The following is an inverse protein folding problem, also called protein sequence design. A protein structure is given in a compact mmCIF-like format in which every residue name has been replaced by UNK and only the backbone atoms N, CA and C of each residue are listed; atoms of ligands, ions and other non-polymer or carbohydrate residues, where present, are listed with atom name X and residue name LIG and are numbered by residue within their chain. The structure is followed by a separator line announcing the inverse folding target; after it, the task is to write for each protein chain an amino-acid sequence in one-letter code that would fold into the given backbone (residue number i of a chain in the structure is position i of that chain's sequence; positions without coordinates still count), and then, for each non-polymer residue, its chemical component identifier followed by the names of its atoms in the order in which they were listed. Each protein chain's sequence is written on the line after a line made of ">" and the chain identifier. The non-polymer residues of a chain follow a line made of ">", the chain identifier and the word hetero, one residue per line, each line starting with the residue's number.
data_IF_236652781372
#
_entry.id   IF_236652781372
#
_cell.length_a   1.000
_cell.length_b   1.000
_cell.length_c   1.000
_cell.angle_alpha   90.00
_cell.angle_beta   90.00
_cell.angle_gamma   90.00
#
_symmetry.space_group_name_H-M   'P 1'
#
loop_
_entity.id
_entity.type
_entity.pdbx_description
1 polymer ?
#
# COMPACT_ATOMS: atom_id res chain seq x y z
N UNK A 1 21.57 -31.01 30.57
CA UNK A 1 23.20 -31.74 30.41
C UNK A 1 22.78 -32.99 30.94
N UNK A 2 23.14 -34.32 30.51
CA UNK A 2 23.35 -35.00 30.56
C UNK A 2 24.84 -35.61 31.91
N UNK A 3 24.77 -36.14 32.91
CA UNK A 3 25.49 -36.85 33.60
C UNK A 3 24.95 -38.09 34.16
N UNK A 4 26.72 -38.40 33.80
CA UNK A 4 26.34 -40.24 34.23
C UNK A 4 27.54 -40.74 35.27
N UNK A 5 26.68 -41.39 36.56
CA UNK A 5 27.43 -41.51 37.40
C UNK A 5 27.72 -42.85 37.63
N UNK A 6 28.68 -42.92 38.22
CA UNK A 6 29.99 -44.35 38.55
C UNK A 6 29.22 -45.44 38.49
N UNK A 7 27.85 -44.99 39.13
CA UNK A 7 26.72 -46.73 39.09
C UNK A 7 26.11 -46.62 38.39
N UNK A 8 26.18 -46.00 37.15
CA UNK A 8 25.55 -46.06 35.61
C UNK A 8 24.45 -45.38 35.60
N UNK A 9 23.52 -44.71 37.24
CA UNK A 9 22.39 -43.84 36.73
C UNK A 9 22.91 -42.84 35.94
N UNK A 10 22.26 -41.82 35.29
CA UNK A 10 22.28 -40.75 34.65
C UNK A 10 21.16 -39.84 35.69
N UNK A 11 21.53 -38.05 35.47
CA UNK A 11 20.94 -36.93 36.14
C UNK A 11 20.83 -36.10 34.79
N UNK A 12 19.51 -36.04 34.51
CA UNK A 12 19.47 -35.10 33.51
C UNK A 12 19.35 -33.41 34.06
N UNK A 13 20.29 -32.93 33.74
CA UNK A 13 19.97 -31.29 34.55
C UNK A 13 18.94 -30.30 33.28
N UNK A 14 17.54 -29.77 33.16
CA UNK A 14 17.26 -28.85 32.62
C UNK A 14 17.98 -28.22 32.47
N UNK A 15 19.07 -27.79 32.04
CA UNK A 15 19.72 -26.07 31.74
C UNK A 15 18.70 -25.43 30.75
N UNK A 16 18.14 -24.40 31.59
CA UNK A 16 17.71 -23.30 30.82
C UNK A 16 17.72 -23.12 29.28
N UNK A 17 17.11 -23.55 28.68
CA UNK A 17 17.15 -23.22 27.14
C UNK A 17 17.05 -21.53 27.10
N UNK A 18 18.26 -20.69 26.86
CA UNK A 18 18.58 -19.67 26.29
C UNK A 18 17.17 -19.12 25.55
N UNK A 19 16.48 -18.54 26.15
CA UNK A 19 15.39 -17.81 25.45
C UNK A 19 15.68 -16.58 25.01
N UNK A 20 15.37 -16.54 23.58
CA UNK A 20 15.33 -15.05 23.03
C UNK A 20 14.22 -14.18 23.25
N UNK A 21 14.43 -13.00 23.99
CA UNK A 21 13.17 -12.37 24.36
C UNK A 21 12.17 -12.06 22.81
N UNK A 22 11.25 -11.63 23.18
CA UNK A 22 10.08 -10.66 21.94
C UNK A 22 11.15 -9.61 21.71
N UNK A 23 10.93 -8.72 20.26
CA UNK A 23 10.59 -7.39 19.90
C UNK A 23 10.47 -6.79 20.51
N UNK A 24 10.79 -5.62 20.60
CA UNK A 24 10.31 -4.71 21.19
C UNK A 24 9.73 -3.30 20.21
N UNK A 25 8.93 -2.37 20.74
CA UNK A 25 8.47 -1.00 19.94
C UNK A 25 8.47 -1.66 18.18
N UNK A 26 7.22 -2.72 18.35
CA UNK A 26 6.60 -3.03 16.97
C UNK A 26 5.76 -1.52 16.32
N UNK A 27 6.15 -1.30 15.32
CA UNK A 27 5.30 -0.50 14.80
C UNK A 27 5.10 -0.60 13.21
N UNK A 28 4.16 -0.10 12.64
CA UNK A 28 3.56 0.13 11.24
C UNK A 28 3.43 1.54 10.85
N UNK A 29 4.14 1.51 10.00
CA UNK A 29 4.34 3.19 9.31
C UNK A 29 3.42 3.11 7.67
N UNK A 30 2.52 3.69 6.99
CA UNK A 30 2.32 3.97 6.37
C UNK A 30 2.65 5.09 5.62
N UNK A 31 2.96 5.01 4.24
CA UNK A 31 3.41 6.36 3.16
C UNK A 31 2.25 7.44 2.82
N UNK A 32 1.13 6.61 2.93
CA UNK A 32 -0.03 7.44 3.41
C UNK A 32 -1.49 6.36 3.64
N UNK A 33 -2.57 7.02 4.08
CA UNK A 33 -3.27 6.35 4.92
C UNK A 33 -4.58 6.11 3.84
N UNK A 34 -4.93 6.63 2.77
CA UNK A 34 -5.79 7.09 2.35
C UNK A 34 -4.96 7.13 0.47
N UNK A 35 -5.63 6.05 -0.43
CA UNK A 35 -5.73 6.30 -2.15
C UNK A 35 -7.08 6.20 -2.65
N UNK A 36 -6.86 6.33 -3.95
CA UNK A 36 -8.42 6.01 -4.63
C UNK A 36 -7.58 4.05 -4.96
N UNK A 37 -8.91 3.67 -5.60
CA UNK A 37 -8.73 2.25 -6.62
C UNK A 37 -7.80 2.53 -7.60
N UNK A 38 -7.22 1.39 -8.01
CA UNK A 38 -5.67 1.07 -8.92
C UNK A 38 -4.46 1.95 -8.13
N UNK A 39 -3.95 2.45 -6.82
CA UNK A 39 -3.12 2.88 -6.66
C UNK A 39 -2.48 2.07 -5.26
N UNK A 40 -1.85 2.12 -4.74
CA UNK A 40 -1.11 0.79 -3.74
C UNK A 40 -0.60 2.33 -2.65
N UNK A 41 -0.96 1.67 -1.29
CA UNK A 41 -0.23 2.08 -0.04
C UNK A 41 0.69 1.44 0.54
N UNK A 42 1.91 1.60 0.61
CA UNK A 42 3.26 0.94 1.35
C UNK A 42 3.40 1.20 2.58
N UNK A 43 3.20 0.08 3.04
CA UNK A 43 3.40 -0.10 4.95
C UNK A 43 4.63 -0.78 4.99
N UNK A 44 5.50 0.04 6.12
CA UNK A 44 6.60 -0.65 6.50
C UNK A 44 6.74 -0.94 8.22
N UNK A 45 7.06 -2.23 8.38
CA UNK A 45 7.29 -2.75 9.19
C UNK A 45 8.53 -1.87 10.40
N UNK A 46 8.72 -2.04 11.43
CA UNK A 46 9.44 -1.40 12.19
C UNK A 46 9.33 -2.00 13.85
N UNK A 47 10.54 -2.98 14.52
CA UNK A 47 11.14 -3.16 15.96
C UNK A 47 12.63 -3.20 16.14
N UNK A 48 12.66 -3.33 17.39
CA UNK A 48 13.95 -3.46 18.20
C UNK A 48 13.97 -4.60 18.82
N UNK A 49 15.23 -4.37 19.09
CA UNK A 49 15.51 -5.80 19.73
C UNK A 49 17.01 -5.23 20.62
N UNK A 50 17.21 -6.04 22.07
CA UNK A 50 17.90 -5.82 23.00
C UNK A 50 19.63 -6.78 22.36
N UNK A 51 19.17 -7.72 22.04
CA UNK A 51 20.25 -8.55 21.57
C UNK A 51 20.48 -7.83 19.93
N UNK A 52 22.03 -7.67 19.95
CA UNK A 52 22.40 -7.22 18.57
C UNK A 52 22.55 -8.50 17.59
N UNK A 53 22.49 -8.17 16.50
CA UNK A 53 22.52 -8.98 15.59
C UNK A 53 21.33 -10.09 15.10
N UNK A 54 19.99 -9.90 15.34
CA UNK A 54 19.40 -10.53 15.26
C UNK A 54 18.61 -10.36 13.89
N UNK A 55 17.83 -11.44 13.62
CA UNK A 55 17.35 -11.58 11.84
C UNK A 55 15.58 -11.15 12.58
N UNK A 56 15.03 -10.77 11.56
CA UNK A 56 13.19 -10.43 11.89
C UNK A 56 12.65 -11.22 11.16
N UNK A 57 11.84 -12.00 11.16
CA UNK A 57 10.39 -12.82 10.72
C UNK A 57 9.05 -11.78 10.53
N UNK A 58 8.57 -11.24 9.98
CA UNK A 58 7.17 -11.07 9.84
C UNK A 58 5.72 -11.64 9.46
N UNK A 59 4.67 -11.68 10.02
CA UNK A 59 3.30 -12.28 9.64
C UNK A 59 2.80 -10.80 9.83
N UNK A 60 1.97 -10.72 8.58
CA UNK A 60 0.99 -9.55 8.33
C UNK A 60 -0.60 -9.83 8.42
N UNK A 61 -1.18 -8.93 9.08
CA UNK A 61 -2.99 -9.37 9.36
C UNK A 61 -3.45 -8.11 8.58
N UNK A 62 -4.53 -9.04 8.04
CA UNK A 62 -5.42 -7.56 7.44
C UNK A 62 -6.77 -7.93 8.53
N UNK A 63 -7.55 -7.18 9.50
CA UNK A 63 -8.70 -6.30 9.96
C UNK A 63 -8.20 -8.59 10.61
N UNK A 64 -7.35 -7.99 11.44
CA UNK A 64 -7.31 -9.68 12.33
C UNK A 64 -6.64 -10.96 11.38
N UNK A 65 -7.23 -11.13 10.28
CA UNK A 65 -7.11 -12.27 9.45
C UNK A 65 -5.41 -12.44 8.91
N UNK A 66 -4.38 -13.56 9.22
CA UNK A 66 -3.34 -13.16 8.43
C UNK A 66 -3.38 -13.38 7.08
N UNK A 67 -2.62 -12.46 6.60
CA UNK A 67 -2.11 -12.55 4.88
C UNK A 67 -1.16 -13.54 4.71
N UNK A 68 -1.30 -14.64 4.07
CA UNK A 68 -0.64 -15.51 3.48
C UNK A 68 0.42 -15.13 2.76
N UNK A 69 1.63 -15.72 2.57
CA UNK A 69 2.78 -15.30 1.74
C UNK A 69 3.14 -13.78 1.96
N UNK A 70 2.97 -12.66 2.98
CA UNK A 70 3.25 -11.53 3.40
C UNK A 70 4.18 -11.38 4.72
N UNK A 71 6.00 -12.22 4.18
CA UNK A 71 6.72 -12.50 5.07
C UNK A 71 7.88 -11.46 5.58
N UNK A 72 7.60 -10.15 4.09
CA UNK A 72 8.97 -9.08 4.72
C UNK A 72 8.18 -7.64 5.42
N UNK A 73 9.29 -7.07 5.41
CA UNK A 73 9.20 -5.72 6.01
C UNK A 73 8.22 -4.66 5.54
N UNK A 74 8.12 -4.99 4.27
CA UNK A 74 7.75 -4.29 3.75
C UNK A 74 6.36 -4.49 3.27
N UNK A 75 4.97 -4.10 2.94
CA UNK A 75 3.68 -4.63 2.39
C UNK A 75 3.39 -3.64 1.51
N UNK A 76 2.85 -3.49 0.22
CA UNK A 76 2.05 -3.20 -0.52
C UNK A 76 0.85 -3.75 -0.52
N UNK A 77 -0.54 -2.71 0.05
CA UNK A 77 -1.86 -2.60 -0.28
C UNK A 77 -2.94 -1.89 -0.83
N UNK A 78 -4.07 -2.72 -1.32
CA UNK A 78 -4.88 -1.79 -2.91
C UNK A 78 -6.18 -2.05 -2.38
N UNK A 79 -6.52 -2.39 -0.83
CA UNK A 79 -7.52 -2.42 -0.22
C UNK A 79 -7.57 -1.96 0.97
N UNK A 80 -9.02 -1.22 1.02
CA UNK A 80 -9.48 -1.12 3.11
C UNK A 80 -8.86 -1.59 3.64
N UNK A 81 -8.58 -2.05 5.02
CA UNK A 81 -8.81 -2.63 6.27
C UNK A 81 -8.07 -1.66 6.81
N UNK A 82 -7.72 -2.65 8.26
CA UNK A 82 -6.95 -2.41 9.82
C UNK A 82 -5.55 -3.30 9.18
N UNK A 83 -4.48 -2.75 9.14
CA UNK A 83 -2.92 -3.74 8.93
C UNK A 83 -2.28 -3.38 9.97
N UNK A 84 -1.65 -5.12 10.51
CA UNK A 84 -0.66 -5.05 11.61
C UNK A 84 0.04 -6.04 11.47
N UNK A 85 1.38 -5.94 11.95
CA UNK A 85 2.25 -7.07 12.24
C UNK A 85 2.73 -7.36 12.96
N UNK A 86 3.45 -9.17 13.04
CA UNK A 86 3.64 -9.31 13.72
C UNK A 86 5.22 -9.89 13.91
N UNK A 87 5.79 -9.42 14.81
CA UNK A 87 6.96 -9.29 14.53
C UNK A 87 7.91 -10.64 15.33
N UNK A 88 9.08 -11.55 14.81
CA UNK A 88 9.37 -12.31 15.69
C UNK A 88 11.20 -11.95 15.55
N UNK A 89 11.89 -12.24 16.79
CA UNK A 89 13.57 -12.04 16.44
C UNK A 89 13.81 -13.36 16.19
N UNK A 90 14.92 -13.77 15.55
CA UNK A 90 15.60 -15.13 14.99
C UNK A 90 16.86 -14.30 15.43
N UNK A 91 18.00 -15.40 16.12
CA UNK A 91 19.40 -15.44 16.16
C UNK A 91 19.83 -16.89 16.07
N UNK A 92 20.99 -16.94 15.22
CA UNK A 92 21.38 -17.90 14.84
C UNK A 92 22.83 -18.21 15.95
N UNK A 93 22.85 -19.04 16.71
CA UNK A 93 24.13 -19.24 17.17
C UNK A 93 24.68 -20.51 17.63
N UNK A 94 26.07 -20.79 17.26
CA UNK A 94 26.46 -22.28 17.66
C UNK A 94 25.80 -23.77 16.67
N UNK A 95 24.73 -22.97 15.31
CA UNK A 95 24.37 -23.86 14.58
C UNK A 95 22.91 -24.50 14.95
N UNK A 96 22.40 -24.03 16.10
CA UNK A 96 21.18 -23.59 16.47
C UNK A 96 20.36 -21.83 15.95
N UNK A 97 18.95 -22.72 15.58
CA UNK A 97 17.99 -21.22 15.43
C UNK A 97 17.59 -21.05 16.63
N UNK A 98 17.32 -20.14 17.24
CA UNK A 98 16.31 -19.54 18.19
C UNK A 98 15.65 -18.56 17.96
N UNK A 99 14.46 -19.22 18.26
CA UNK A 99 13.14 -17.61 17.69
C UNK A 99 12.32 -17.31 18.54
N UNK A 100 12.08 -15.89 19.18
CA UNK A 100 11.45 -15.68 20.07
C UNK A 100 10.34 -16.14 20.01
N UNK A 101 9.54 -15.30 21.04
CA UNK A 101 7.79 -14.96 20.57
C UNK A 101 7.56 -13.89 19.68
N UNK A 102 6.27 -13.87 19.37
CA UNK A 102 6.04 -12.38 18.66
C UNK A 102 5.21 -11.46 19.23
N UNK A 103 5.72 -10.29 18.76
CA UNK A 103 5.63 -8.95 19.34
C UNK A 103 4.70 -8.60 18.15
N UNK A 104 3.13 -8.03 18.20
CA UNK A 104 2.12 -7.67 17.52
C UNK A 104 2.54 -5.90 17.40
N UNK A 105 1.85 -4.98 16.36
CA UNK A 105 2.05 -3.61 16.19
C UNK A 105 0.81 -3.33 16.63
N UNK A 106 0.15 -2.05 16.95
CA UNK A 106 -1.10 -0.88 16.41
C UNK A 106 -1.49 -1.33 15.02
N UNK A 107 -2.78 -1.84 14.91
CA UNK A 107 -3.10 -1.93 13.62
C UNK A 107 -3.03 -0.10 13.22
N UNK A 108 -2.41 -0.34 11.56
CA UNK A 108 -3.13 1.22 10.63
C UNK A 108 -3.66 1.04 9.76
N UNK A 109 -4.81 1.74 10.13
CA UNK A 109 -5.89 1.92 8.71
C UNK A 109 -5.88 2.77 7.89
N UNK A 110 -6.05 2.18 6.70
CA UNK A 110 -5.97 2.35 5.09
C UNK A 110 -7.04 2.01 4.43
N UNK A 111 -7.22 3.34 3.76
CA UNK A 111 -8.77 3.40 2.82
C UNK A 111 -8.20 3.55 1.53
N UNK A 112 -8.66 2.98 0.55
CA UNK A 112 -9.16 3.24 -0.63
C UNK A 112 -10.54 3.18 -0.91
N UNK A 113 -10.59 4.31 -1.63
CA UNK A 113 -11.99 5.51 -2.12
C UNK A 113 -11.97 4.86 -3.33
N UNK A 114 -13.28 5.27 -4.11
CA UNK A 114 -13.82 5.02 -5.71
C UNK A 114 -13.14 6.24 -6.01
N UNK A 115 -12.97 6.98 -7.17
CA UNK A 115 -12.84 7.77 -7.64
C UNK A 115 -14.18 8.66 -8.07
N UNK A 116 -13.89 10.36 -7.24
CA UNK A 116 -14.87 11.47 -7.59
C UNK A 116 -14.86 12.30 -9.01
N UNK A 117 -15.45 11.74 -9.73
CA UNK A 117 -15.37 12.75 -11.13
C UNK A 117 -16.03 14.24 -11.30
N UNK A 118 -15.39 15.03 -11.51
CA UNK A 118 -16.31 16.41 -11.56
C UNK A 118 -16.99 16.38 -12.69
N UNK A 119 -18.15 16.70 -12.83
CA UNK A 119 -19.49 16.98 -13.84
C UNK A 119 -19.24 17.52 -14.94
N UNK A 120 -18.42 18.32 -14.90
CA UNK A 120 -17.52 19.50 -16.16
C UNK A 120 -16.29 18.53 -16.96
N UNK A 121 -17.24 18.64 -17.99
CA UNK A 121 -16.09 18.19 -18.93
C UNK A 121 -14.85 18.99 -19.43
N UNK A 122 -13.60 18.36 -19.01
CA UNK A 122 -12.37 18.90 -19.16
C UNK A 122 -11.97 18.46 -21.02
N UNK A 123 -11.29 19.31 -21.49
CA UNK A 123 -11.12 18.86 -23.01
C UNK A 123 -9.86 19.61 -23.43
N UNK A 124 -9.08 18.84 -24.54
CA UNK A 124 -8.09 19.15 -25.29
C UNK A 124 -8.34 19.66 -26.64
N UNK A 125 -7.40 19.70 -27.71
CA UNK A 125 -7.92 19.85 -28.84
C UNK A 125 -8.15 18.25 -29.86
N UNK A 126 -8.39 17.51 -29.23
CA UNK A 126 -8.44 16.38 -29.34
C UNK A 126 -9.80 15.26 -28.99
N UNK A 127 -9.44 15.59 -27.68
CA UNK A 127 -10.40 14.39 -26.34
C UNK A 127 -11.16 15.46 -25.73
N UNK A 128 -12.37 15.38 -24.94
CA UNK A 128 -12.92 15.48 -23.80
C UNK A 128 -13.10 14.37 -22.70
N UNK A 129 -13.17 14.07 -21.35
CA UNK A 129 -13.11 13.86 -20.28
C UNK A 129 -14.13 14.18 -19.04
N UNK A 130 -13.89 13.32 -17.99
CA UNK A 130 -14.42 13.75 -16.87
C UNK A 130 -13.25 13.64 -16.00
N UNK A 131 -12.69 14.46 -15.05
CA UNK A 131 -11.74 14.40 -14.23
C UNK A 131 -12.02 14.29 -12.58
N UNK A 132 -11.26 13.18 -11.91
CA UNK A 132 -11.07 12.80 -10.58
C UNK A 132 -10.63 14.40 -9.67
N UNK A 133 -11.39 14.92 -9.23
CA UNK A 133 -11.51 15.93 -8.54
C UNK A 133 -10.07 16.27 -7.57
N UNK A 134 -8.97 15.00 -7.61
CA UNK A 134 -8.70 14.63 -6.30
C UNK A 134 -7.43 14.28 -6.94
N UNK A 135 -7.11 13.11 -7.78
CA UNK A 135 -5.92 12.47 -8.47
C UNK A 135 -5.72 12.82 -9.90
N UNK A 136 -6.68 13.23 -10.56
CA UNK A 136 -6.99 13.58 -12.16
C UNK A 136 -6.29 13.02 -13.06
N UNK A 137 -6.99 11.65 -12.71
CA UNK A 137 -7.56 10.53 -13.25
C UNK A 137 -8.64 10.85 -14.01
N UNK A 138 -8.85 9.96 -15.14
CA UNK A 138 -9.52 10.63 -16.62
C UNK A 138 -10.82 9.42 -16.84
N UNK A 139 -11.84 9.55 -17.17
CA UNK A 139 -12.40 9.16 -17.22
C UNK A 139 -13.54 9.31 -18.63
N UNK A 140 -14.63 8.68 -19.17
CA UNK A 140 -14.98 9.13 -20.32
C UNK A 140 -14.52 9.80 -21.73
N UNK A 141 -13.16 9.08 -21.49
CA UNK A 141 -12.39 9.75 -22.64
C UNK A 141 -13.10 9.23 -23.93
N UNK A 142 -13.27 10.78 -25.04
CA UNK A 142 -13.95 10.66 -26.10
C UNK A 142 -13.43 12.12 -27.22
N UNK A 143 -13.09 11.39 -28.33
CA UNK A 143 -12.94 12.11 -29.55
C UNK A 143 -14.36 13.14 -29.72
N UNK A 144 -14.13 14.09 -29.99
CA UNK A 144 -14.93 15.59 -29.97
C UNK A 144 -15.52 15.12 -31.37
N UNK A 145 -17.09 15.17 -31.11
CA UNK A 145 -17.92 15.05 -32.14
C UNK A 145 -18.23 16.93 -32.34
N UNK A 146 -17.91 17.55 -33.19
CA UNK A 146 -18.76 18.76 -33.66
C UNK A 146 -20.11 18.72 -34.45
N UNK A 147 -20.49 19.72 -33.83
CA UNK A 147 -21.76 20.26 -34.49
C UNK A 147 -21.79 21.13 -35.70
N UNK A 148 -22.87 21.40 -36.40
CA UNK A 148 -22.62 22.30 -37.50
C UNK A 148 -22.18 23.98 -37.05
N UNK A 149 -21.68 24.17 -38.80
CA UNK A 149 -20.62 25.17 -38.33
C UNK A 149 -21.47 26.20 -38.63
N UNK A 150 -20.84 27.10 -37.89
CA UNK A 150 -22.19 28.75 -37.63
C UNK A 150 -20.96 29.96 -38.44
N UNK A 151 -21.77 30.67 -38.63
CA UNK A 151 -20.97 31.93 -38.98
C UNK A 151 -21.26 33.10 -38.11
N UNK A 152 -19.93 33.51 -37.33
CA UNK A 152 -19.72 34.21 -36.31
C UNK A 152 -19.44 35.65 -36.85
N UNK A 153 -18.93 35.74 -37.79
CA UNK A 153 -18.73 36.86 -38.60
C UNK A 153 -19.31 36.62 -40.30
N UNK A 154 -19.69 37.68 -41.17
CA UNK A 154 -19.92 37.56 -42.53
C UNK A 154 -18.34 38.21 -43.12
N UNK A 155 -17.82 37.43 -44.06
CA UNK A 155 -16.95 38.11 -45.23
C UNK A 155 -17.43 39.49 -45.70
N UNK A 156 -17.01 40.26 -46.13
CA UNK A 156 -16.77 41.32 -46.95
C UNK A 156 -15.55 41.59 -47.65
N UNK A 157 -15.97 42.42 -48.85
CA UNK A 157 -15.00 42.91 -49.64
C UNK A 157 -13.57 43.40 -49.09
N UNK A 158 -13.32 43.27 -48.05
CA UNK A 158 -12.27 43.91 -47.31
C UNK A 158 -11.96 43.37 -46.03
N UNK A 159 -12.68 42.03 -45.67
CA UNK A 159 -12.45 41.46 -44.12
C UNK A 159 -12.88 39.52 -44.93
N UNK A 160 -12.24 38.67 -44.13
CA UNK A 160 -12.79 37.31 -44.23
C UNK A 160 -13.35 37.22 -42.91
N UNK A 161 -14.46 36.79 -43.30
CA UNK A 161 -15.74 35.58 -42.76
C UNK A 161 -15.34 34.74 -41.83
N UNK A 162 -15.90 34.84 -40.59
CA UNK A 162 -15.39 33.75 -39.47
C UNK A 162 -16.78 32.81 -39.50
N UNK A 163 -16.21 31.07 -39.22
CA UNK A 163 -17.00 30.39 -38.76
C UNK A 163 -16.83 29.41 -37.79
N UNK A 164 -17.41 29.26 -36.88
CA UNK A 164 -17.14 28.47 -35.40
C UNK A 164 -18.22 27.35 -35.68
N UNK A 165 -17.42 26.10 -34.70
CA UNK A 165 -18.40 25.32 -34.64
C UNK A 165 -17.73 24.67 -33.36
N UNK A 166 -19.05 23.91 -32.26
CA UNK A 166 -18.49 23.13 -30.93
C UNK A 166 -18.66 21.91 -30.97
N UNK A 167 -18.04 21.46 -29.84
CA UNK A 167 -18.18 20.09 -29.38
C UNK A 167 -19.49 19.86 -29.15
N UNK A 168 -20.65 18.99 -29.22
CA UNK A 168 -21.84 18.57 -29.07
C UNK A 168 -21.71 18.26 -28.03
N UNK A 169 -20.52 17.54 -27.14
CA UNK A 169 -20.63 16.67 -25.66
C UNK A 169 -19.90 18.01 -24.50
N UNK A 170 -18.57 18.59 -24.70
CA UNK A 170 -18.01 19.75 -23.88
C UNK A 170 -18.07 21.04 -23.94
N UNK A 171 -18.60 21.41 -25.61
CA UNK A 171 -18.96 22.70 -25.80
C UNK A 171 -17.40 22.96 -26.77
N UNK A 172 -16.48 22.40 -26.47
CA UNK A 172 -15.45 22.83 -27.10
C UNK A 172 -15.20 23.06 -28.52
#
# INVERSE_FOLDING_TARGET
>A
KETVHEDGSKTYELVNAEELSAPKNVTVTADCKTVHIGKKIRLKASAEHDTKQVNYLYRWYKDGALLNGAVSAELEVTESGNYAVEVFAVLEKDGTTLTSLGAKSDPVKCTVTPHEYEEKWSSDGKVHWHECTICKNKTDVAEHTFGEWKVTEKATEKKDGRKERSCTVCGH
#
